data_IF_906841243628
#
_entry.id   IF_906841243628
#
_cell.length_a   1.000
_cell.length_b   1.000
_cell.length_c   1.000
_cell.angle_alpha   90.00
_cell.angle_beta   90.00
_cell.angle_gamma   90.00
#
_symmetry.space_group_name_H-M   'P 1'
#
loop_
_entity.id
_entity.type
_entity.pdbx_description
1 polymer ?
#
# COMPACT_ATOMS: atom_id res chain seq x y z
N UNK A 1 -4.62 25.09 15.07
CA UNK A 1 -3.61 23.76 15.40
C UNK A 1 -4.31 23.29 14.21
N UNK A 2 -3.65 22.99 12.93
CA UNK A 2 -3.44 22.28 11.73
C UNK A 2 -2.83 21.95 11.09
N UNK A 3 -1.19 20.99 12.27
CA UNK A 3 -0.15 20.71 12.20
C UNK A 3 0.26 18.95 12.45
N UNK A 4 -1.16 18.55 13.07
CA UNK A 4 -0.42 17.08 13.50
C UNK A 4 -0.77 16.13 12.00
N UNK A 5 -2.29 16.65 11.36
CA UNK A 5 -2.23 15.59 10.36
C UNK A 5 -1.51 15.64 9.66
N UNK A 6 -0.68 16.43 9.05
CA UNK A 6 0.44 16.89 7.82
C UNK A 6 1.54 15.92 8.19
N UNK A 7 2.08 16.04 9.60
CA UNK A 7 2.86 15.34 10.66
C UNK A 7 3.28 13.60 10.27
N UNK A 8 1.89 13.51 10.62
CA UNK A 8 1.58 11.66 10.56
C UNK A 8 1.38 11.15 8.88
N UNK A 9 0.55 12.45 7.97
CA UNK A 9 0.93 12.02 6.56
C UNK A 9 2.04 11.88 6.06
N UNK A 10 3.49 12.31 6.39
CA UNK A 10 4.43 12.82 6.12
C UNK A 10 5.34 11.60 6.08
N UNK A 11 5.23 11.38 7.99
CA UNK A 11 5.89 9.95 8.01
C UNK A 11 5.58 8.98 7.69
N UNK A 12 4.17 8.84 7.45
CA UNK A 12 3.61 7.87 6.75
C UNK A 12 4.43 7.33 5.14
N UNK A 13 4.75 8.52 4.54
CA UNK A 13 5.03 8.75 3.11
C UNK A 13 6.60 8.46 3.27
N UNK A 14 7.24 8.63 4.61
CA UNK A 14 8.86 8.14 4.49
C UNK A 14 8.77 6.54 4.70
N UNK A 15 8.13 6.27 5.97
CA UNK A 15 8.20 4.99 6.50
C UNK A 15 7.80 4.08 5.17
N UNK A 16 6.83 4.36 4.11
CA UNK A 16 6.37 3.31 3.19
C UNK A 16 7.58 3.28 2.09
N UNK A 17 8.38 4.50 2.14
CA UNK A 17 9.60 4.73 0.98
C UNK A 17 10.48 3.61 1.28
N UNK A 18 11.14 3.50 2.73
CA UNK A 18 11.66 2.24 2.85
C UNK A 18 11.30 1.14 2.92
N UNK A 19 10.19 0.86 2.93
CA UNK A 19 9.26 -0.20 2.57
C UNK A 19 9.21 -0.51 0.83
N UNK A 20 8.72 0.30 0.32
CA UNK A 20 9.43 -0.08 -1.12
C UNK A 20 10.52 -0.26 -1.49
N UNK A 21 11.50 0.51 -1.33
CA UNK A 21 13.06 0.49 -1.11
C UNK A 21 13.22 -1.12 -0.96
N UNK A 22 12.96 -1.83 0.09
CA UNK A 22 13.21 -3.01 0.45
C UNK A 22 12.35 -3.99 -0.46
N UNK A 23 10.78 -3.77 -0.95
CA UNK A 23 10.58 -4.66 -1.16
C UNK A 23 9.53 -3.98 -2.80
N UNK A 24 10.43 -3.77 -3.31
CA UNK A 24 9.59 -2.79 -4.59
C UNK A 24 8.52 -3.27 -5.28
N UNK A 25 8.43 -4.81 -5.36
CA UNK A 25 6.85 -5.45 -5.91
C UNK A 25 6.08 -4.86 -4.95
N UNK A 26 5.81 -4.42 -3.72
CA UNK A 26 4.66 -3.90 -3.27
C UNK A 26 4.06 -2.68 -4.00
N UNK A 27 5.53 -1.53 -3.91
CA UNK A 27 5.40 -0.31 -4.98
C UNK A 27 4.58 -0.35 -6.39
N UNK A 28 5.31 -1.73 -7.09
CA UNK A 28 4.59 -1.85 -8.26
C UNK A 28 2.94 -2.28 -8.00
N UNK A 29 2.84 -3.53 -7.37
CA UNK A 29 1.40 -3.73 -6.98
C UNK A 29 0.30 -2.46 -6.78
N UNK A 30 0.87 -1.78 -5.85
CA UNK A 30 0.22 -0.33 -5.40
C UNK A 30 0.13 0.22 -6.18
N UNK A 31 0.80 0.64 -7.21
CA UNK A 31 0.67 1.69 -8.60
C UNK A 31 -0.17 1.07 -9.30
N UNK A 32 0.07 -0.58 -9.75
CA UNK A 32 -1.10 -0.94 -10.80
C UNK A 32 -2.28 -0.85 -10.37
N UNK A 33 -2.74 -0.65 -8.97
CA UNK A 33 -4.72 -0.38 -8.45
C UNK A 33 -4.77 0.65 -9.19
N UNK A 34 -4.16 1.88 -8.76
CA UNK A 34 -4.39 2.82 -9.77
C UNK A 34 -4.71 3.10 -10.94
N UNK A 35 -3.36 2.13 -11.80
CA UNK A 35 -3.48 2.52 -13.11
C UNK A 35 -4.73 1.60 -13.26
N UNK A 36 -4.78 0.94 -12.73
CA UNK A 36 -6.41 -0.51 -13.53
C UNK A 36 -7.40 0.30 -13.70
N UNK A 37 -7.52 1.09 -12.25
CA UNK A 37 -8.79 1.79 -11.96
C UNK A 37 -9.21 3.12 -12.63
N UNK A 38 -7.99 3.79 -13.24
CA UNK A 38 -8.17 4.44 -14.03
C UNK A 38 -8.74 4.33 -15.42
N UNK A 39 -8.45 2.67 -16.19
CA UNK A 39 -8.86 2.28 -16.91
C UNK A 39 -10.40 1.50 -17.04
N UNK A 40 -10.92 1.59 -15.98
CA UNK A 40 -12.35 1.25 -16.07
C UNK A 40 -13.18 2.24 -16.51
N UNK A 41 -13.93 1.53 -17.30
CA UNK A 41 -14.68 2.62 -18.17
C UNK A 41 -16.53 2.54 -17.14
N UNK A 42 -17.33 3.86 -17.22
CA UNK A 42 -18.29 3.89 -16.63
C UNK A 42 -19.51 2.96 -17.22
N UNK A 43 -19.62 1.69 -15.76
CA UNK A 43 -20.25 0.57 -16.60
C UNK A 43 -21.42 0.48 -15.06
N UNK A 44 -22.42 -0.52 -14.87
CA UNK A 44 -23.59 -0.62 -13.83
C UNK A 44 -22.37 -1.91 -12.80
N UNK A 45 -21.58 -2.15 -13.23
CA UNK A 45 -20.56 -3.15 -12.90
C UNK A 45 -19.15 -2.47 -12.36
N UNK A 46 -18.89 -1.14 -12.64
CA UNK A 46 -17.71 -0.58 -12.50
C UNK A 46 -17.25 -1.10 -11.18
N UNK A 47 -18.28 -0.53 -10.01
CA UNK A 47 -17.59 -0.74 -8.46
C UNK A 47 -17.83 -2.20 -8.37
N UNK A 48 -18.08 -2.87 -8.60
CA UNK A 48 -17.67 -4.87 -8.52
C UNK A 48 -16.51 -5.14 -8.87
N UNK A 49 -16.09 -4.59 -10.49
CA UNK A 49 -14.95 -4.46 -10.69
C UNK A 49 -13.95 -3.96 -10.65
N UNK A 50 -13.70 -3.12 -9.66
CA UNK A 50 -12.71 -2.15 -9.07
C UNK A 50 -12.41 -2.80 -7.52
N UNK A 51 -13.65 -3.38 -7.06
CA UNK A 51 -13.42 -4.26 -5.94
C UNK A 51 -13.05 -5.20 -6.41
N UNK A 52 -13.14 -6.03 -6.96
CA UNK A 52 -12.06 -7.21 -7.57
C UNK A 52 -10.53 -6.83 -7.96
N UNK A 53 -10.37 -5.84 -8.41
CA UNK A 53 -8.95 -5.35 -8.39
C UNK A 53 -8.28 -5.30 -7.08
N UNK A 54 -8.97 -4.34 -6.76
CA UNK A 54 -8.25 -4.27 -4.96
C UNK A 54 -8.11 -5.34 -4.12
N UNK A 55 -9.26 -6.29 -3.90
CA UNK A 55 -9.06 -7.70 -3.59
C UNK A 55 -7.43 -8.22 -3.91
N UNK A 56 -7.82 -8.40 -4.96
CA UNK A 56 -6.58 -8.97 -6.17
C UNK A 56 -5.29 -8.26 -5.56
N UNK A 57 -4.90 -7.35 -5.58
CA UNK A 57 -4.12 -6.50 -5.30
C UNK A 57 -3.22 -6.43 -3.39
N UNK A 58 -4.78 -6.69 -2.77
CA UNK A 58 -4.47 -6.44 -1.49
C UNK A 58 -3.70 -7.88 -1.11
N UNK A 59 -4.58 -8.85 -1.60
CA UNK A 59 -4.09 -10.31 -1.60
C UNK A 59 -2.66 -10.62 -1.63
N UNK A 60 -2.02 -10.37 -3.18
CA UNK A 60 -0.42 -10.33 -3.80
C UNK A 60 0.17 -9.71 -3.16
N UNK A 61 -0.29 -8.61 -2.61
CA UNK A 61 0.84 -7.65 -1.70
C UNK A 61 1.04 -8.29 -0.12
N UNK A 62 -0.21 -8.73 0.32
CA UNK A 62 0.07 -9.85 1.72
C UNK A 62 0.93 -10.62 1.91
N UNK A 63 0.44 -11.66 0.56
CA UNK A 63 1.66 -12.73 0.40
C UNK A 63 2.84 -12.80 0.20
N UNK A 64 3.34 -10.89 -0.10
CA UNK A 64 4.52 -10.89 -0.06
C UNK A 64 4.90 -10.33 1.21
N UNK A 65 4.31 -9.68 2.15
CA UNK A 65 4.44 -9.57 3.47
C UNK A 65 4.29 -11.43 4.09
N UNK A 66 3.70 -11.42 4.30
CA UNK A 66 3.69 -13.11 5.00
C UNK A 66 4.74 -14.09 4.72
N UNK A 67 5.69 -14.02 3.40
CA UNK A 67 6.44 -14.48 2.84
C UNK A 67 7.48 -13.64 3.75
N UNK A 68 7.97 -12.23 4.07
CA UNK A 68 9.17 -11.58 4.88
C UNK A 68 9.45 -12.45 5.53
N UNK A 69 10.58 -12.71 6.14
CA UNK A 69 10.71 -13.14 7.84
C UNK A 69 11.25 -11.91 8.78
N UNK A 70 11.40 -10.83 7.85
CA UNK A 70 11.20 -9.72 9.04
C UNK A 70 10.23 -9.30 9.34
N UNK A 71 9.45 -8.78 8.37
CA UNK A 71 7.79 -8.57 8.73
C UNK A 71 7.18 -9.63 9.89
N UNK A 72 7.35 -11.22 9.85
CA UNK A 72 6.85 -12.22 10.23
C UNK A 72 7.61 -11.92 11.96
N UNK A 73 8.81 -11.97 11.86
CA UNK A 73 9.33 -11.71 13.29
C UNK A 73 8.82 -10.50 13.94
N UNK A 74 8.48 -9.06 13.27
CA UNK A 74 8.00 -7.91 13.90
C UNK A 74 6.75 -8.56 14.37
N UNK A 75 6.04 -8.99 13.88
CA UNK A 75 4.63 -9.31 14.19
C UNK A 75 4.43 -10.34 15.39
N UNK A 76 5.25 -11.31 15.25
CA UNK A 76 5.58 -12.00 16.95
C UNK A 76 5.78 -11.46 17.86
N UNK A 77 6.65 -10.49 17.47
CA UNK A 77 7.70 -9.47 18.47
C UNK A 77 6.82 -8.45 19.61
N UNK A 78 5.80 -7.79 18.71
CA UNK A 78 3.93 -7.10 18.69
C UNK A 78 3.52 -7.77 19.48
N UNK A 79 3.43 -9.13 19.00
CA UNK A 79 2.22 -10.25 19.71
C UNK A 79 0.82 -9.97 18.77
N UNK A 80 0.96 -9.56 17.37
CA UNK A 80 -0.30 -9.01 16.78
C UNK A 80 -0.73 -10.21 15.59
N UNK A 81 -1.72 -10.49 15.11
CA UNK A 81 -1.93 -10.93 13.81
C UNK A 81 -1.21 -11.02 12.76
N UNK A 82 -0.27 -11.51 12.09
CA UNK A 82 0.34 -11.58 10.96
C UNK A 82 -0.46 -10.99 9.86
N UNK A 83 -1.68 -11.80 9.61
CA UNK A 83 -2.37 -11.67 8.69
C UNK A 83 -3.37 -10.76 8.07
N UNK A 84 -4.07 -10.61 9.66
CA UNK A 84 -4.71 -8.84 9.53
C UNK A 84 -3.74 -7.92 9.53
N UNK A 85 -2.44 -7.65 9.74
CA UNK A 85 -1.72 -6.38 9.91
C UNK A 85 -1.05 -6.65 8.10
N UNK A 86 -0.97 -7.42 7.75
CA UNK A 86 -0.36 -7.55 6.18
C UNK A 86 -1.64 -6.89 5.61
N UNK A 87 -2.76 -6.75 5.57
CA UNK A 87 -3.80 -6.57 4.88
C UNK A 87 -3.90 -5.08 5.27
N UNK A 88 -3.83 -5.06 6.78
CA UNK A 88 -3.51 -3.21 6.74
C UNK A 88 -2.71 -2.48 6.11
N UNK A 89 -1.69 -3.20 6.42
CA UNK A 89 -1.08 -2.50 5.56
C UNK A 89 -0.47 -2.54 4.67
N UNK A 90 -0.87 -3.05 3.71
CA UNK A 90 -1.69 -3.22 2.43
C UNK A 90 -2.54 -2.28 1.50
N UNK A 91 -3.50 -2.28 2.72
CA UNK A 91 -4.49 -0.75 2.00
C UNK A 91 -3.77 0.79 2.25
N UNK A 92 -2.86 0.59 3.46
CA UNK A 92 -2.03 1.81 3.98
C UNK A 92 -1.11 2.19 3.22
N UNK A 93 -0.13 1.38 2.09
CA UNK A 93 0.20 1.43 0.94
C UNK A 93 -0.14 1.54 -0.39
N UNK A 94 -1.44 1.28 -0.79
CA UNK A 94 -2.02 1.55 -1.83
C UNK A 94 -2.79 2.73 -1.44
N UNK A 95 -2.90 3.48 -0.45
CA UNK A 95 -3.22 4.69 -0.48
C UNK A 95 -1.90 5.92 -0.07
N UNK A 96 -1.51 5.60 -0.08
CA UNK A 96 -0.18 6.36 -0.12
C UNK A 96 1.09 6.06 -1.11
N UNK A 97 0.74 5.30 -1.92
CA UNK A 97 2.00 5.03 -2.97
C UNK A 97 1.59 6.71 -3.73
N UNK A 98 0.51 7.07 -4.28
CA UNK A 98 0.72 8.20 -4.88
C UNK A 98 1.29 9.58 -4.20
N UNK A 99 1.22 9.36 -3.13
CA UNK A 99 2.05 11.08 -2.51
C UNK A 99 3.40 10.30 -3.04
N UNK A 100 3.61 9.39 -2.87
CA UNK A 100 5.36 8.76 -2.30
C UNK A 100 5.73 9.22 -3.73
N UNK A 101 4.78 8.95 -5.27
CA UNK A 101 5.41 9.21 -6.44
C UNK A 101 5.20 10.87 -6.86
N UNK A 102 4.58 11.47 -6.12
CA UNK A 102 4.57 12.75 -6.43
C UNK A 102 6.00 13.19 -5.87
N UNK A 103 6.23 12.94 -4.48
CA UNK A 103 7.31 13.43 -4.03
C UNK A 103 8.27 12.92 -4.18
N UNK A 104 8.69 11.44 -5.04
CA UNK A 104 9.72 11.64 -5.88
C UNK A 104 10.15 12.44 -7.44
N UNK A 105 8.86 12.53 -7.93
CA UNK A 105 9.13 13.72 -9.10
C UNK A 105 8.94 14.83 -8.64
N UNK A 106 8.78 15.48 -7.70
CA UNK A 106 9.53 16.69 -7.04
C UNK A 106 10.77 16.91 -6.81
N UNK A 107 11.59 16.31 -6.41
CA UNK A 107 13.22 15.78 -5.98
C UNK A 107 13.87 15.20 -7.69
N UNK A 108 13.40 15.83 -8.68
CA UNK A 108 14.36 15.56 -9.68
C UNK A 108 14.30 16.41 -10.91
#
# INVERSE_FOLDING_TARGET
MIERSDSDRHKLIEDYKIVFDSLPQLEHLALSYWERTKRLKPSPNAVEEEKYVFHNIIFQMANILLNDEGFQRAMEEEGVDAVENAIIECVLMVETVLDIDESNNDNQ
#
